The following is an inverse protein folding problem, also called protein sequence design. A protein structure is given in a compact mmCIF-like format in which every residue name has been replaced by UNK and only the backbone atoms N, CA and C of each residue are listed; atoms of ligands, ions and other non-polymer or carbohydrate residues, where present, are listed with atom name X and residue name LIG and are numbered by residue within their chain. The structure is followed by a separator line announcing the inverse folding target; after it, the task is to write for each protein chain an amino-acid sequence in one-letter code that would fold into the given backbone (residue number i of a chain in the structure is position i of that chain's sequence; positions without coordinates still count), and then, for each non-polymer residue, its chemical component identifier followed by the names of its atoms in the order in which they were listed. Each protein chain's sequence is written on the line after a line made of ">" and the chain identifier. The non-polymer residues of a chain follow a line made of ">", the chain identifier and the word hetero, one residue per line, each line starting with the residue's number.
data_IF_190054332092
#
_entry.id   IF_190054332092
#
_cell.length_a   1.000
_cell.length_b   1.000
_cell.length_c   1.000
_cell.angle_alpha   90.00
_cell.angle_beta   90.00
_cell.angle_gamma   90.00
#
_symmetry.space_group_name_H-M   'P 1'
#
loop_
_entity.id
_entity.type
_entity.pdbx_description
1 polymer ?
#
# COMPACT_ATOMS: atom_id res chain seq x y z
N UNK A 1 -17.34 -6.45 -10.16
CA UNK A 1 -16.01 -7.55 -9.15
C UNK A 1 -15.66 -8.10 -9.96
N UNK A 2 -14.57 -8.36 -9.89
CA UNK A 2 -13.91 -9.40 -11.02
C UNK A 2 -14.03 -10.92 -10.16
N UNK A 3 -15.33 -11.91 -10.04
CA UNK A 3 -15.94 -12.83 -10.11
C UNK A 3 -14.90 -13.71 -10.78
N UNK A 4 -13.73 -14.80 -9.97
CA UNK A 4 -13.38 -15.90 -9.97
C UNK A 4 -11.73 -15.80 -10.34
N UNK A 5 -11.57 -14.28 -10.07
CA UNK A 5 -9.51 -14.19 -10.51
C UNK A 5 -9.49 -14.06 -8.79
N UNK A 6 -8.63 -14.86 -8.23
CA UNK A 6 -7.61 -14.40 -6.94
C UNK A 6 -6.51 -13.59 -7.09
N UNK A 7 -7.29 -12.57 -5.80
CA UNK A 7 -6.12 -10.92 -6.31
C UNK A 7 -5.50 -11.18 -5.19
N UNK A 8 -3.98 -11.32 -5.30
CA UNK A 8 -2.76 -11.15 -4.04
C UNK A 8 -2.78 -9.90 -4.10
N UNK A 9 -1.65 -9.20 -3.13
CA UNK A 9 -1.10 -7.48 -2.99
C UNK A 9 -0.17 -8.28 -2.33
N UNK A 10 1.25 -7.67 -2.96
CA UNK A 10 2.07 -8.16 -3.01
C UNK A 10 2.91 -6.81 -2.46
N UNK A 11 3.90 -6.58 -1.70
CA UNK A 11 4.37 -5.46 -1.19
C UNK A 11 5.40 -5.09 -1.78
N UNK A 12 6.11 -4.33 -2.90
CA UNK A 12 7.59 -4.18 -3.19
C UNK A 12 8.60 -4.55 -2.26
N UNK A 13 9.81 -4.56 -2.28
CA UNK A 13 10.72 -5.10 -1.33
C UNK A 13 10.81 -3.50 -0.54
N UNK A 14 10.74 -1.92 -0.93
CA UNK A 14 11.09 -1.37 0.00
C UNK A 14 9.81 -0.92 0.91
N UNK A 15 8.17 -1.26 0.45
CA UNK A 15 7.46 -0.97 0.97
C UNK A 15 7.07 -2.35 2.48
N UNK A 16 7.98 -3.45 1.32
CA UNK A 16 7.94 -4.52 2.87
C UNK A 16 8.61 -3.89 3.87
N UNK A 17 9.68 -3.64 3.71
CA UNK A 17 10.93 -2.86 4.49
C UNK A 17 10.19 -1.84 5.71
N UNK A 18 9.64 -0.90 5.27
CA UNK A 18 8.70 -0.40 5.76
C UNK A 18 7.80 -0.25 6.85
N UNK A 19 7.25 -1.43 6.07
CA UNK A 19 5.98 -2.21 6.79
C UNK A 19 6.50 -2.73 7.83
N UNK A 20 7.80 -3.59 7.59
CA UNK A 20 8.09 -4.10 9.21
C UNK A 20 8.60 -3.74 9.81
N UNK A 21 9.26 -2.91 9.55
CA UNK A 21 9.69 -1.48 10.34
C UNK A 21 8.62 -1.01 11.58
N UNK A 22 7.46 -0.54 11.04
CA UNK A 22 6.19 0.08 11.17
C UNK A 22 5.71 -1.20 12.46
N UNK A 23 5.23 -2.16 12.24
CA UNK A 23 5.18 -3.46 12.91
C UNK A 23 6.03 -3.43 14.40
N UNK A 24 7.38 -3.32 13.73
CA UNK A 24 8.49 -3.32 15.26
C UNK A 24 7.99 -2.30 16.20
N UNK A 25 7.93 -1.13 15.30
CA UNK A 25 7.57 -0.44 16.40
C UNK A 25 6.15 -0.21 17.40
N UNK A 26 5.47 -0.38 16.49
CA UNK A 26 3.67 -0.85 17.28
C UNK A 26 4.01 -1.74 17.91
N UNK A 27 4.65 -2.86 17.84
CA UNK A 27 4.83 -3.92 18.67
C UNK A 27 5.65 -3.61 19.99
N UNK A 28 6.92 -2.90 19.73
CA UNK A 28 7.17 -1.93 20.86
C UNK A 28 5.88 -0.97 21.71
N UNK A 29 5.64 -0.18 20.61
CA UNK A 29 4.50 0.79 21.73
C UNK A 29 3.58 -0.32 22.29
N UNK A 30 3.15 -1.13 22.35
CA UNK A 30 1.92 -1.98 22.81
C UNK A 30 2.98 -2.71 24.47
N UNK A 31 3.94 -3.34 24.06
CA UNK A 31 4.86 -3.90 25.31
C UNK A 31 4.79 -2.54 25.80
N UNK A 32 4.65 -1.51 25.97
CA UNK A 32 4.72 -0.22 27.08
C UNK A 32 3.13 0.08 27.31
N UNK A 33 2.37 -0.63 26.99
CA UNK A 33 1.27 0.08 27.76
C UNK A 33 0.33 1.39 26.07
N UNK A 34 1.01 1.35 25.30
CA UNK A 34 0.68 2.43 24.70
C UNK A 34 0.19 1.94 23.82
N UNK A 35 -1.63 2.61 23.46
CA UNK A 35 -2.80 1.46 22.47
C UNK A 35 -3.05 2.82 21.66
N UNK A 36 -2.55 4.51 21.31
CA UNK A 36 -3.49 4.98 20.09
C UNK A 36 -2.34 6.03 20.30
N UNK A 37 -1.35 5.46 19.50
CA UNK A 37 -0.30 5.87 18.42
C UNK A 37 -0.86 6.36 16.89
N UNK A 38 0.69 7.37 16.68
CA UNK A 38 0.45 7.55 15.55
C UNK A 38 0.94 6.49 14.37
N UNK A 39 1.79 5.05 14.81
CA UNK A 39 2.13 4.71 14.01
C UNK A 39 1.54 3.19 13.90
N UNK A 40 0.60 3.47 15.16
CA UNK A 40 -0.66 2.27 15.26
C UNK A 40 -1.92 2.77 14.32
N UNK A 41 -2.25 4.29 14.54
CA UNK A 41 -2.87 4.44 13.49
C UNK A 41 -2.26 4.47 11.79
N UNK A 42 -1.33 4.61 11.25
CA UNK A 42 -0.92 4.49 10.48
C UNK A 42 -1.28 2.91 9.96
N UNK A 43 -0.09 1.94 10.52
CA UNK A 43 -0.74 0.52 10.14
C UNK A 43 -1.85 0.15 9.83
N UNK A 44 -2.60 0.33 10.66
CA UNK A 44 -4.36 0.22 10.99
C UNK A 44 -4.65 0.66 9.36
N UNK A 45 -4.11 1.87 8.91
CA UNK A 45 -4.82 2.19 7.54
C UNK A 45 -3.83 1.42 6.56
N UNK A 46 -2.78 1.44 6.61
CA UNK A 46 -1.80 0.36 5.20
C UNK A 46 -2.84 -0.82 5.62
N UNK A 47 -3.16 -1.19 6.43
CA UNK A 47 -3.86 -3.07 6.31
C UNK A 47 -5.38 -2.20 5.48
N UNK A 48 -6.07 -2.19 5.90
CA UNK A 48 -7.60 -0.99 5.49
C UNK A 48 -6.83 -1.30 3.81
N UNK A 49 -6.03 -0.32 3.51
CA UNK A 49 -5.60 -0.27 2.29
C UNK A 49 -5.58 -1.62 1.57
N UNK A 50 -4.44 -2.47 2.22
CA UNK A 50 -4.54 -3.89 1.58
C UNK A 50 -5.66 -4.37 1.60
N UNK A 51 -6.43 -4.66 2.43
CA UNK A 51 -7.96 -5.06 2.10
C UNK A 51 -8.67 -5.01 1.23
N UNK A 52 -8.89 -3.60 0.99
CA UNK A 52 -9.55 -2.96 0.09
C UNK A 52 -8.73 -2.89 -1.45
N UNK A 53 -7.52 -3.33 -1.22
CA UNK A 53 -6.64 -4.23 -2.57
C UNK A 53 -7.54 -5.30 -3.24
N UNK A 54 -7.47 -6.36 -2.20
CA UNK A 54 -7.89 -7.36 -2.34
C UNK A 54 -9.11 -7.67 -3.02
N UNK A 55 -10.64 -6.81 -2.31
CA UNK A 55 -11.64 -6.59 -3.00
C UNK A 55 -11.82 -6.38 -4.22
N UNK A 56 -11.07 -4.90 -4.22
CA UNK A 56 -10.89 -4.03 -5.88
C UNK A 56 -9.22 -3.30 -5.46
N UNK A 57 -8.92 -3.90 -6.77
CA UNK A 57 -8.04 -3.81 -7.02
C UNK A 57 -7.40 -2.07 -7.54
N UNK A 58 -8.70 -1.31 -8.10
CA UNK A 58 -8.32 0.23 -8.64
C UNK A 58 -9.58 0.88 -7.51
N UNK A 59 -9.11 0.07 -6.28
CA UNK A 59 -9.83 1.05 -5.10
C UNK A 59 -9.03 2.54 -5.10
N UNK A 60 -7.76 2.82 -5.49
CA UNK A 60 -7.06 3.98 -5.44
C UNK A 60 -7.71 5.01 -6.28
N UNK A 61 -7.08 6.16 -6.05
CA UNK A 61 -7.43 7.16 -7.27
C UNK A 61 -6.03 7.39 -8.61
N UNK A 62 -6.33 7.06 -9.72
CA UNK A 62 -5.18 6.97 -10.82
C UNK A 62 -4.13 8.26 -10.65
N UNK A 63 -3.14 8.15 -10.49
CA UNK A 63 -2.14 9.17 -10.86
C UNK A 63 -1.94 9.81 -12.19
N UNK A 64 -1.82 10.81 -12.48
CA UNK A 64 -1.54 10.91 -14.04
C UNK A 64 -0.40 10.82 -14.39
N UNK A 65 0.18 10.28 -15.46
CA UNK A 65 1.63 9.82 -16.29
C UNK A 65 2.29 10.96 -15.17
N UNK A 66 2.44 12.32 -15.73
CA UNK A 66 2.97 13.09 -15.69
C UNK A 66 3.31 13.72 -14.13
N UNK A 67 2.60 12.93 -13.01
CA UNK A 67 2.87 13.62 -11.75
C UNK A 67 4.03 12.04 -11.15
N UNK A 68 4.13 11.24 -12.52
CA UNK A 68 4.70 10.12 -11.56
C UNK A 68 6.22 10.25 -11.85
N UNK A 69 7.25 10.36 -10.86
CA UNK A 69 8.64 10.84 -10.95
C UNK A 69 9.60 9.89 -11.79
N UNK A 70 10.09 9.83 -12.97
CA UNK A 70 10.84 9.37 -14.16
C UNK A 70 11.54 7.76 -13.10
N UNK A 71 12.01 8.14 -12.14
CA UNK A 71 12.75 7.23 -11.15
C UNK A 71 11.96 6.20 -11.00
N UNK A 72 10.71 6.23 -10.67
CA UNK A 72 9.72 5.05 -10.47
C UNK A 72 9.13 4.12 -11.55
N UNK A 73 8.66 5.23 -12.91
CA UNK A 73 8.71 4.92 -13.82
C UNK A 73 9.88 3.35 -14.55
N UNK A 74 11.07 4.03 -14.50
CA UNK A 74 11.91 3.11 -15.20
C UNK A 74 12.31 1.82 -13.66
N UNK A 75 11.94 2.10 -12.51
CA UNK A 75 12.52 1.45 -11.03
C UNK A 75 11.55 -0.23 -11.49
N UNK A 76 10.07 0.31 -11.29
CA UNK A 76 9.25 -0.24 -11.20
C UNK A 76 8.53 -0.86 -12.94
N UNK A 77 8.68 -0.32 -13.89
CA UNK A 77 7.98 -0.49 -14.89
C UNK A 77 6.49 -0.12 -14.94
N UNK A 78 6.27 1.14 -14.44
CA UNK A 78 5.23 1.58 -14.10
C UNK A 78 4.35 2.42 -15.54
N UNK A 79 3.02 2.02 -15.76
CA UNK A 79 2.30 3.12 -16.80
C UNK A 79 1.19 3.33 -16.12
N UNK A 80 0.58 2.53 -15.10
CA UNK A 80 -0.66 2.92 -14.40
C UNK A 80 -0.34 3.04 -12.85
N UNK A 81 -0.44 3.80 -12.01
CA UNK A 81 -0.48 3.63 -10.64
C UNK A 81 -1.29 4.50 -10.18
N UNK A 82 -2.04 3.71 -8.81
CA UNK A 82 -3.09 4.32 -8.35
C UNK A 82 -2.69 4.61 -6.85
N UNK A 83 -3.25 5.18 -6.62
CA UNK A 83 -3.16 5.86 -4.94
C UNK A 83 -3.93 5.79 -3.94
N UNK A 84 -3.77 5.24 -2.48
CA UNK A 84 -4.82 5.87 -1.57
C UNK A 84 -4.19 6.29 -0.58
N UNK A 85 -5.04 7.15 -0.15
CA UNK A 85 -4.60 8.21 0.77
C UNK A 85 -4.62 7.60 2.70
N UNK A 86 -3.89 7.78 3.25
CA UNK A 86 -2.99 7.20 4.39
C UNK A 86 -3.36 7.81 5.58
N UNK A 87 -3.35 7.40 6.94
CA UNK A 87 -3.32 8.36 7.96
C UNK A 87 -2.38 9.12 7.34
N UNK A 88 -2.68 10.65 8.34
CA UNK A 88 -1.84 11.80 8.22
C UNK A 88 -0.86 12.11 7.33
N UNK A 89 -1.44 12.30 5.82
CA UNK A 89 -1.09 12.51 4.55
C UNK A 89 -0.11 11.51 3.92
N UNK A 90 0.14 9.74 4.59
CA UNK A 90 0.74 8.95 4.21
C UNK A 90 -0.03 8.73 3.02
N UNK A 91 0.59 7.79 1.70
CA UNK A 91 0.00 7.39 0.60
C UNK A 91 0.87 5.92 0.11
N UNK A 92 -0.38 5.14 0.33
CA UNK A 92 0.23 3.68 -0.50
C UNK A 92 0.07 4.04 -2.29
N UNK A 93 1.14 3.87 -2.28
CA UNK A 93 1.08 3.90 -3.81
C UNK A 93 0.82 2.17 -4.88
N UNK A 94 -0.04 1.82 -5.50
CA UNK A 94 0.12 0.68 -5.93
C UNK A 94 0.21 0.42 -7.53
N UNK A 95 0.19 -0.81 -8.60
CA UNK A 95 0.05 -1.07 -9.52
C UNK A 95 -0.25 -2.20 -9.68
N UNK A 96 -1.92 -2.48 -10.73
CA UNK A 96 -2.46 -3.62 -10.73
C UNK A 96 -1.59 -4.48 -12.07
N UNK A 97 -1.00 -5.79 -11.60
CA UNK A 97 -0.84 -6.70 -13.01
C UNK A 97 -1.84 -7.41 -13.44
N UNK A 98 -1.92 -7.32 -14.40
CA UNK A 98 -3.03 -8.68 -14.94
C UNK A 98 -2.36 -9.79 -15.27
N UNK A 99 -2.22 -10.61 -14.97
CA UNK A 99 -1.83 -12.20 -15.66
C UNK A 99 -2.79 -12.90 -16.78
N UNK A 100 -2.10 -12.67 -18.01
CA UNK A 100 -3.29 -13.34 -19.21
C UNK A 100 -2.21 -14.63 -19.08
N UNK A 101 -3.45 -15.94 -18.42
CA UNK A 101 -2.89 -17.16 -19.32
C UNK A 101 -2.87 -17.18 -20.46
#
# INVERSE_FOLDING_TARGET
>A
MFQGKEISVKLSKEADNIYQELNKIVGKEKLKGIDNSFHQTLLRSINRARELLKQNPFAGDQVPKKQIPPKYIQKFDVENVWRIELADRWRFYDKVFGYKH
#
